data_IF_116319300427
#
_entry.id   IF_116319300427
#
_cell.length_a   1.000
_cell.length_b   1.000
_cell.length_c   1.000
_cell.angle_alpha   90.00
_cell.angle_beta   90.00
_cell.angle_gamma   90.00
#
_symmetry.space_group_name_H-M   'P 1'
#
loop_
_entity.id
_entity.type
_entity.pdbx_description
1 polymer ?
#
# COMPACT_ATOMS: atom_id res chain seq x y z
N UNK A 1 6.42 -19.12 7.70
CA UNK A 1 6.08 -17.61 6.80
C UNK A 1 7.56 -16.56 6.77
N UNK A 2 8.19 -16.58 8.05
CA UNK A 2 8.80 -16.18 8.75
C UNK A 2 10.25 -15.85 7.92
N UNK A 3 10.62 -17.01 7.14
CA UNK A 3 12.11 -17.50 6.59
C UNK A 3 11.64 -16.35 5.09
N UNK A 4 10.44 -16.65 4.29
CA UNK A 4 10.61 -15.72 3.06
C UNK A 4 10.76 -14.05 3.67
N UNK A 5 10.35 -13.98 4.23
CA UNK A 5 10.05 -12.53 5.08
C UNK A 5 11.78 -11.85 5.48
N UNK A 6 12.51 -13.06 5.93
CA UNK A 6 13.91 -12.84 6.40
C UNK A 6 14.67 -13.24 5.02
N UNK A 7 14.25 -13.94 4.26
CA UNK A 7 15.03 -13.48 2.65
C UNK A 7 15.10 -12.61 1.59
N UNK A 8 13.65 -11.50 1.81
CA UNK A 8 13.46 -10.80 1.05
C UNK A 8 14.06 -9.43 2.09
N UNK A 9 14.65 -9.39 3.00
CA UNK A 9 14.45 -8.16 3.76
C UNK A 9 16.16 -8.21 4.17
N UNK A 10 17.13 -9.16 3.99
CA UNK A 10 18.09 -8.94 3.89
C UNK A 10 18.68 -8.49 3.17
N UNK A 11 18.37 -9.46 1.57
CA UNK A 11 19.04 -8.61 0.53
C UNK A 11 18.82 -6.96 0.30
N UNK A 12 17.58 -6.01 0.55
CA UNK A 12 16.99 -5.53 0.69
C UNK A 12 17.81 -4.36 1.37
N UNK A 13 18.15 -4.51 2.96
CA UNK A 13 19.10 -4.07 3.83
C UNK A 13 20.34 -3.81 3.52
N UNK A 14 20.91 -5.21 2.96
CA UNK A 14 22.13 -4.93 2.54
C UNK A 14 22.47 -3.91 0.91
N UNK A 15 21.53 -3.67 0.05
CA UNK A 15 21.79 -2.52 -0.99
C UNK A 15 21.18 -1.42 -0.07
N UNK A 16 20.26 -1.21 0.49
CA UNK A 16 20.42 0.09 1.19
C UNK A 16 21.84 0.72 1.46
N UNK A 17 22.15 -0.94 2.05
CA UNK A 17 23.53 -0.27 3.26
C UNK A 17 24.61 0.31 1.72
N UNK A 18 24.37 -0.59 0.92
CA UNK A 18 25.38 -0.41 -0.28
C UNK A 18 25.24 1.32 -0.76
N UNK A 19 23.78 1.14 -1.07
CA UNK A 19 23.72 2.80 -1.55
C UNK A 19 24.33 4.04 -0.94
N UNK A 20 23.41 3.60 0.28
CA UNK A 20 23.84 4.70 1.46
C UNK A 20 25.35 5.19 2.17
N UNK A 21 26.44 4.19 1.32
CA UNK A 21 27.85 4.58 1.62
C UNK A 21 28.70 4.51 0.08
N UNK A 22 27.57 4.37 -1.10
CA UNK A 22 28.42 4.30 -2.51
C UNK A 22 27.81 5.13 -3.56
N UNK A 23 28.40 6.06 -3.85
CA UNK A 23 27.75 7.19 -5.00
C UNK A 23 27.78 6.65 -6.72
N UNK A 24 26.80 5.10 -6.49
CA UNK A 24 26.24 5.17 -7.89
C UNK A 24 25.51 5.01 -8.21
N UNK A 25 24.65 6.15 -8.91
CA UNK A 25 23.16 6.50 -8.99
C UNK A 25 22.81 5.12 -10.75
N UNK A 26 23.63 4.52 -11.00
CA UNK A 26 23.22 3.01 -11.52
C UNK A 26 22.49 2.42 -11.31
N UNK A 27 22.65 1.72 -9.61
CA UNK A 27 21.68 0.80 -8.94
C UNK A 27 20.51 1.19 -8.70
N UNK A 28 20.06 2.53 -8.73
CA UNK A 28 18.56 2.89 -8.41
C UNK A 28 17.81 2.34 -8.71
N UNK A 29 17.52 1.77 -9.96
CA UNK A 29 16.46 1.27 -10.36
C UNK A 29 16.29 -0.08 -10.06
N UNK A 30 17.57 -1.07 -9.67
CA UNK A 30 17.03 -2.62 -9.18
C UNK A 30 17.04 -2.29 -7.78
N UNK A 31 17.95 -1.55 -7.20
CA UNK A 31 17.36 -1.31 -5.90
C UNK A 31 15.58 -1.19 -5.39
N UNK A 32 14.91 -0.11 -6.22
CA UNK A 32 14.32 0.39 -5.90
C UNK A 32 12.51 -0.91 -6.83
N UNK A 33 13.21 -1.66 -7.60
CA UNK A 33 12.27 -3.25 -7.75
C UNK A 33 12.68 -4.06 -6.55
N UNK A 34 13.46 -4.34 -6.41
CA UNK A 34 13.25 -5.09 -5.02
C UNK A 34 12.20 -4.42 -4.01
N UNK A 35 12.60 -3.37 -4.10
CA UNK A 35 12.04 -2.19 -2.26
C UNK A 35 10.23 -2.84 -2.97
N UNK A 36 10.02 -2.51 -3.67
CA UNK A 36 9.04 -2.89 -4.39
C UNK A 36 8.35 -3.64 -3.82
N UNK A 37 8.76 -5.24 -4.56
CA UNK A 37 8.48 -6.17 -4.05
C UNK A 37 8.26 -6.85 -2.85
N UNK A 38 9.35 -6.44 -1.93
CA UNK A 38 9.12 -6.38 -0.68
C UNK A 38 8.17 -5.72 0.25
N UNK A 39 7.88 -4.36 -0.20
CA UNK A 39 6.55 -3.40 0.16
C UNK A 39 5.34 -4.28 -0.03
N UNK A 40 5.14 -4.89 -1.76
CA UNK A 40 4.13 -5.43 -2.05
C UNK A 40 3.63 -6.72 -1.33
N UNK A 41 4.85 -7.62 -1.28
CA UNK A 41 5.34 -8.92 -0.77
C UNK A 41 4.57 -9.01 0.89
N UNK A 42 4.55 -7.67 2.20
CA UNK A 42 4.50 -7.77 3.59
C UNK A 42 3.01 -7.35 3.32
N UNK A 43 2.75 -6.17 2.16
CA UNK A 43 1.31 -5.79 2.49
C UNK A 43 0.69 -6.85 2.15
N UNK A 44 0.73 -7.87 1.02
CA UNK A 44 0.18 -9.02 1.08
C UNK A 44 0.27 -10.40 2.18
N UNK A 45 1.09 -10.07 3.01
CA UNK A 45 1.36 -10.94 4.02
C UNK A 45 0.20 -10.29 5.25
N UNK A 46 0.50 -9.08 5.53
CA UNK A 46 -0.86 -8.65 6.26
C UNK A 46 -1.98 -8.20 5.72
N UNK A 47 -2.30 -8.40 4.73
CA UNK A 47 -3.91 -8.50 3.91
C UNK A 47 -4.16 -9.98 4.38
N UNK A 48 -2.73 -11.52 4.09
CA UNK A 48 -3.87 -12.55 4.40
C UNK A 48 -3.93 -12.67 6.02
N UNK A 49 -3.28 -11.77 6.59
CA UNK A 49 -3.45 -11.92 8.22
C UNK A 49 -4.62 -11.84 8.57
N UNK A 50 -4.68 -10.34 7.92
CA UNK A 50 -6.17 -10.04 8.36
C UNK A 50 -7.15 -10.66 8.05
N UNK A 51 -7.49 -11.20 6.79
CA UNK A 51 -8.39 -12.14 6.19
C UNK A 51 -8.28 -13.64 6.94
N UNK A 52 -7.37 -13.99 7.68
CA UNK A 52 -7.59 -15.19 8.02
C UNK A 52 -7.94 -15.10 9.80
N UNK A 53 -8.24 -13.96 10.30
CA UNK A 53 -8.41 -13.65 11.48
C UNK A 53 -10.17 -13.58 11.83
N UNK A 54 -11.01 -14.29 12.74
CA UNK A 54 -12.55 -14.15 12.90
C UNK A 54 -12.77 -13.13 13.84
N UNK A 55 -11.93 -12.62 14.15
CA UNK A 55 -12.57 -11.12 15.64
C UNK A 55 -11.23 -10.58 15.25
N UNK A 56 -12.01 -8.81 15.39
CA UNK A 56 -10.83 -8.18 15.31
C UNK A 56 -10.84 -7.62 16.86
N UNK A 57 -9.11 -7.41 16.39
CA UNK A 57 -8.35 -7.06 17.86
C UNK A 57 -7.44 -5.68 17.28
N UNK A 58 -6.97 -5.18 18.52
CA UNK A 58 -6.26 -3.57 18.38
C UNK A 58 -5.21 -4.07 17.53
N UNK A 59 -4.61 -4.91 17.18
CA UNK A 59 -3.46 -5.22 16.41
C UNK A 59 -3.61 -5.00 14.83
N UNK A 60 -5.20 -5.71 14.68
CA UNK A 60 -5.72 -5.72 13.38
C UNK A 60 -5.71 -4.09 12.82
N UNK A 61 -6.24 -3.05 13.64
CA UNK A 61 -6.67 -1.82 13.57
C UNK A 61 -4.69 -1.22 13.20
N UNK A 62 -3.97 -1.59 13.34
CA UNK A 62 -2.99 -1.39 13.45
C UNK A 62 -1.97 -1.89 12.04
N UNK A 63 -2.51 -3.18 11.81
CA UNK A 63 -2.59 -3.87 10.74
C UNK A 63 -2.83 -3.10 9.40
N UNK A 64 -4.01 -2.60 9.38
CA UNK A 64 -5.26 -1.96 8.41
C UNK A 64 -3.95 -0.83 8.12
N UNK A 65 -3.54 0.19 8.90
CA UNK A 65 -2.60 1.29 8.75
C UNK A 65 -1.58 1.04 8.30
N UNK A 66 -0.98 0.14 8.51
CA UNK A 66 0.15 -0.34 8.32
C UNK A 66 0.57 -1.36 6.65
N UNK A 67 -0.65 -2.15 6.28
CA UNK A 67 -0.78 -2.21 5.01
C UNK A 67 -0.69 -0.98 3.99
N UNK A 68 -2.05 -0.30 4.08
CA UNK A 68 -1.92 1.13 3.63
C UNK A 68 -0.62 1.51 3.15
N UNK A 69 0.23 2.25 4.07
CA UNK A 69 1.25 2.41 3.96
C UNK A 69 3.10 1.62 3.24
N UNK A 70 2.38 0.25 3.67
CA UNK A 70 3.14 -0.24 2.89
C UNK A 70 3.02 -0.54 1.13
N UNK A 71 1.34 -0.06 0.95
CA UNK A 71 1.14 -0.52 -0.69
C UNK A 71 1.41 0.74 -1.14
N UNK A 72 1.37 2.21 -0.60
CA UNK A 72 2.04 3.50 -0.84
C UNK A 72 3.28 3.50 -1.72
N UNK A 73 4.26 2.58 -0.21
CA UNK A 73 5.40 2.88 -0.41
C UNK A 73 5.85 1.70 -1.72
N UNK A 74 5.30 0.37 -1.75
CA UNK A 74 5.80 -0.16 -2.79
C UNK A 74 5.28 -0.07 -4.41
N UNK A 75 3.84 1.39 -4.65
CA UNK A 75 3.81 2.04 -5.83
C UNK A 75 4.30 3.18 -6.36
N UNK A 76 4.85 3.73 -4.72
CA UNK A 76 5.79 5.25 -4.89
C UNK A 76 7.00 4.41 -5.73
N UNK A 77 7.87 2.94 -5.34
CA UNK A 77 9.02 2.39 -5.65
C UNK A 77 8.81 1.90 -7.27
N UNK A 78 7.50 1.44 -7.64
CA UNK A 78 7.14 1.00 -8.82
C UNK A 78 7.14 2.43 -10.07
N UNK A 79 6.69 3.31 -9.37
CA UNK A 79 6.78 4.49 -10.26
C UNK A 79 8.48 4.53 -10.80
N UNK A 80 9.01 4.76 -9.62
CA UNK A 80 10.66 4.75 -9.95
C UNK A 80 10.77 3.87 -10.82
N UNK A 81 11.04 2.84 -10.41
CA UNK A 81 10.97 1.62 -11.81
C UNK A 81 10.84 2.36 -13.13
N UNK A 82 9.39 2.46 -13.04
CA UNK A 82 8.64 3.11 -14.42
C UNK A 82 9.26 4.68 -15.24
N UNK A 83 9.86 5.51 -14.33
CA UNK A 83 10.37 6.41 -14.86
C UNK A 83 12.22 5.99 -15.37
N UNK A 84 12.68 4.90 -14.63
CA UNK A 84 13.84 4.57 -15.14
C UNK A 84 13.91 3.83 -16.71
N UNK A 85 12.22 2.72 -16.56
CA UNK A 85 12.62 2.24 -17.78
C UNK A 85 12.41 3.08 -18.92
N UNK A 86 10.90 3.94 -19.08
CA UNK A 86 10.44 5.00 -19.90
C UNK A 86 10.84 6.65 -19.35
N UNK A 87 11.88 7.14 -19.44
CA UNK A 87 12.04 8.31 -19.58
C UNK A 87 11.03 9.44 -19.50
N UNK A 88 11.05 10.35 -18.44
CA UNK A 88 9.78 11.52 -19.10
C UNK A 88 8.11 10.93 -19.02
N UNK A 89 8.28 10.02 -17.99
CA UNK A 89 6.87 9.28 -17.76
C UNK A 89 5.82 9.98 -17.02
N UNK A 90 6.54 10.69 -15.95
CA UNK A 90 5.66 11.73 -15.45
C UNK A 90 6.28 12.75 -15.28
N UNK A 91 5.12 13.60 -15.35
CA UNK A 91 5.68 15.23 -15.60
C UNK A 91 4.78 16.13 -14.42
N UNK A 92 5.28 17.46 -14.09
CA UNK A 92 4.64 17.93 -12.95
C UNK A 92 4.78 19.49 -13.54
N UNK A 93 3.74 20.55 -13.24
CA UNK A 93 3.85 21.68 -13.21
C UNK A 93 5.27 22.55 -13.67
N UNK A 94 6.16 22.51 -12.56
CA UNK A 94 7.13 22.72 -12.01
C UNK A 94 7.99 22.00 -12.34
N UNK A 95 9.68 22.55 -13.34
CA UNK A 95 10.79 21.23 -13.82
C UNK A 95 9.98 20.41 -15.18
N UNK A 96 9.59 21.09 -15.88
CA UNK A 96 9.29 20.28 -16.66
C UNK A 96 9.97 19.71 -17.56
N UNK A 97 10.36 18.38 -17.63
CA UNK A 97 11.58 17.17 -18.25
C UNK A 97 12.80 17.10 -17.58
N UNK A 98 12.23 17.28 -16.28
CA UNK A 98 12.93 16.27 -14.85
C UNK A 98 12.96 14.91 -14.48
N UNK A 99 13.42 14.66 -14.07
CA UNK A 99 13.27 13.59 -13.78
C UNK A 99 12.31 13.41 -12.32
N UNK A 100 11.28 12.80 -11.68
CA UNK A 100 10.44 13.28 -10.22
C UNK A 100 11.33 12.90 -9.35
N UNK A 101 11.47 13.09 -8.18
CA UNK A 101 12.13 12.75 -6.44
C UNK A 101 11.34 11.47 -5.91
N UNK A 102 11.71 11.05 -5.34
CA UNK A 102 10.82 9.61 -4.69
C UNK A 102 9.53 10.31 -3.78
N UNK A 103 9.75 11.43 -3.29
CA UNK A 103 8.76 11.83 -2.39
C UNK A 103 7.75 12.36 -3.01
N UNK A 104 7.67 13.08 -4.45
CA UNK A 104 7.16 13.52 -5.41
C UNK A 104 6.21 12.27 -5.80
N UNK A 105 6.61 10.91 -6.26
CA UNK A 105 6.31 10.27 -6.82
C UNK A 105 5.38 9.18 -5.21
N UNK A 106 6.03 9.04 -3.70
CA UNK A 106 5.13 8.80 -2.89
C UNK A 106 3.96 9.98 -2.44
N UNK A 107 4.23 11.32 -2.95
CA UNK A 107 3.04 12.13 -3.16
C UNK A 107 1.72 11.54 -4.30
N UNK A 108 2.36 11.09 -5.58
CA UNK A 108 1.67 10.94 -6.59
C UNK A 108 0.76 9.59 -5.91
N UNK A 109 1.19 8.37 -5.45
CA UNK A 109 1.03 7.02 -5.06
C UNK A 109 -0.11 7.59 -3.90
N UNK A 110 -0.07 8.42 -2.91
CA UNK A 110 -0.76 8.31 -1.42
C UNK A 110 -2.40 9.12 -2.20
N UNK A 111 -2.32 10.12 -2.99
CA UNK A 111 -3.42 10.77 -3.54
C UNK A 111 -3.66 9.96 -4.71
N UNK A 112 -3.35 9.34 -5.28
CA UNK A 112 -3.82 8.01 -6.04
C UNK A 112 -4.78 7.10 -5.39
N UNK A 113 -3.80 6.59 -4.65
CA UNK A 113 -4.25 5.26 -3.52
C UNK A 113 -5.96 5.89 -2.96
N UNK A 114 -6.06 7.04 -2.23
CA UNK A 114 -6.70 7.79 -1.53
C UNK A 114 -7.97 8.56 -2.62
N UNK A 115 -7.84 8.26 -3.36
CA UNK A 115 -8.56 9.15 -4.53
C UNK A 115 -8.82 10.59 -4.39
N UNK A 116 -8.01 11.55 -3.85
CA UNK A 116 -7.97 12.54 -3.61
C UNK A 116 -7.41 13.15 -5.01
N UNK A 117 -6.69 12.47 -5.55
CA UNK A 117 -6.19 13.35 -7.05
C UNK A 117 -5.32 15.02 -6.80
N UNK A 118 -4.80 15.33 -5.83
CA UNK A 118 -3.97 16.11 -5.09
C UNK A 118 -2.55 16.77 -5.69
N UNK A 119 -2.45 15.49 -6.23
CA UNK A 119 -0.86 15.13 -7.17
C UNK A 119 -0.57 16.41 -8.01
N UNK A 120 0.48 17.09 -7.80
CA UNK A 120 1.30 18.36 -8.89
C UNK A 120 1.83 17.29 -9.71
N UNK A 121 2.31 16.14 -9.73
CA UNK A 121 2.65 15.16 -10.27
C UNK A 121 1.55 14.10 -11.17
N UNK A 122 1.55 13.92 -12.68
CA UNK A 122 1.30 13.17 -13.24
C UNK A 122 1.84 12.69 -14.62
N UNK A 123 1.10 11.28 -14.68
CA UNK A 123 1.62 9.97 -15.56
C UNK A 123 1.44 11.02 -16.97
N UNK A 124 2.01 10.76 -17.89
CA UNK A 124 1.96 11.18 -19.30
C UNK A 124 1.75 10.17 -20.17
N UNK A 125 3.29 9.14 -20.15
CA UNK A 125 3.18 7.87 -21.15
C UNK A 125 2.02 6.55 -20.71
N UNK A 126 1.69 5.93 -21.71
CA UNK A 126 0.90 5.34 -21.68
C UNK A 126 1.12 3.83 -21.16
N UNK A 127 2.03 3.31 -20.65
CA UNK A 127 2.91 2.37 -19.86
C UNK A 127 2.38 2.72 -18.39
N UNK A 128 2.98 4.07 -18.48
CA UNK A 128 2.69 4.82 -16.31
C UNK A 128 1.23 5.14 -15.92
N UNK A 129 0.61 5.60 -16.79
CA UNK A 129 -1.43 5.87 -17.16
C UNK A 129 -1.35 4.26 -16.60
N UNK A 130 -0.69 3.42 -16.91
CA UNK A 130 -1.62 1.74 -16.67
C UNK A 130 -1.21 1.53 -15.43
N UNK A 131 -0.52 1.53 -15.24
CA UNK A 131 0.13 1.37 -13.40
C UNK A 131 -0.47 2.08 -12.69
N UNK A 132 -0.79 3.60 -12.78
CA UNK A 132 -1.30 4.35 -12.10
C UNK A 132 -3.03 3.91 -11.74
N UNK A 133 -3.57 3.57 -12.90
CA UNK A 133 -4.90 3.13 -13.17
C UNK A 133 -4.84 1.72 -12.19
N UNK A 134 -3.89 1.26 -12.08
CA UNK A 134 -3.98 -0.50 -11.23
C UNK A 134 -3.66 0.10 -9.84
N UNK A 135 -2.70 1.11 -9.96
CA UNK A 135 -2.75 1.55 -8.02
C UNK A 135 -4.27 2.07 -7.73
N UNK A 136 -5.01 3.15 -8.35
CA UNK A 136 -6.54 3.08 -8.34
C UNK A 136 -7.09 1.96 -7.37
N UNK A 137 -7.68 1.13 -8.91
CA UNK A 137 -7.89 -0.57 -8.52
C UNK A 137 -7.93 -0.39 -7.36
N UNK A 138 -6.10 -0.90 -7.19
CA UNK A 138 -6.07 -1.56 -5.57
C UNK A 138 -6.40 -0.72 -4.66
N UNK A 139 -6.46 0.31 -4.45
CA UNK A 139 -7.00 1.73 -3.45
C UNK A 139 -8.14 1.25 -3.15
N UNK A 140 -9.31 1.71 -4.14
CA UNK A 140 -10.65 0.75 -4.09
C UNK A 140 -10.79 -0.38 -3.70
N UNK A 141 -10.12 -1.16 -3.98
CA UNK A 141 -10.53 -2.55 -3.38
C UNK A 141 -9.98 -2.85 -1.78
N UNK A 142 -8.77 -2.29 -1.63
CA UNK A 142 -8.88 -2.07 -0.10
C UNK A 142 -9.58 -1.38 0.56
N UNK A 143 -10.21 -0.22 0.20
CA UNK A 143 -11.15 0.39 1.03
C UNK A 143 -12.47 -0.87 1.42
N UNK A 144 -13.11 -1.43 0.05
CA UNK A 144 -13.78 -2.29 -0.06
C UNK A 144 -13.68 -3.37 0.81
N UNK A 145 -12.61 -3.61 0.72
CA UNK A 145 -12.31 -4.95 2.13
C UNK A 145 -11.80 -4.83 3.06
N UNK A 146 -11.60 -3.82 3.95
CA UNK A 146 -11.54 -3.02 5.03
C UNK A 146 -12.97 -2.73 5.53
N UNK A 147 -13.81 -1.97 4.94
CA UNK A 147 -15.14 -1.41 5.08
C UNK A 147 -16.35 -3.08 5.29
N UNK A 148 -15.93 -3.90 4.58
CA UNK A 148 -17.02 -5.34 4.13
C UNK A 148 -16.42 -6.14 5.52
N UNK A 149 -15.16 -6.13 6.25
CA UNK A 149 -15.47 -6.90 6.94
C UNK A 149 -15.87 -6.51 8.56
N UNK A 150 -15.49 -4.63 8.78
CA UNK A 150 -16.02 -3.91 9.43
C UNK A 150 -17.16 -3.86 9.60
N UNK A 151 -18.34 -3.85 8.71
CA UNK A 151 -19.92 -4.06 8.81
C UNK A 151 -20.08 -5.66 8.57
N UNK A 152 -19.41 -7.04 8.41
CA UNK A 152 -19.74 -7.92 8.69
C UNK A 152 -19.39 -8.20 10.33
N UNK A 153 -18.61 -7.68 10.77
CA UNK A 153 -18.31 -7.91 12.16
C UNK A 153 -19.27 -7.38 12.98
N UNK A 154 -19.69 -6.23 13.28
CA UNK A 154 -20.84 -5.32 13.33
C UNK A 154 -22.31 -6.25 13.68
N UNK A 155 -22.63 -6.55 12.13
CA UNK A 155 -23.75 -7.55 12.08
C UNK A 155 -23.63 -9.06 12.68
N UNK A 156 -22.35 -9.21 12.87
CA UNK A 156 -22.77 -10.33 14.06
C UNK A 156 -22.47 -10.22 15.44
N UNK A 157 -22.20 -9.26 15.93
CA UNK A 157 -22.19 -8.43 17.25
C UNK A 157 -23.60 -8.28 17.61
N UNK A 158 -24.35 -7.67 16.60
CA UNK A 158 -26.13 -7.54 17.06
C UNK A 158 -27.07 -8.33 17.02
N UNK A 159 -26.68 -9.58 16.31
CA UNK A 159 -27.43 -10.87 16.64
C UNK A 159 -27.38 -11.44 17.92
N UNK A 160 -26.51 -11.09 18.97
CA UNK A 160 -26.06 -11.91 20.39
C UNK A 160 -26.50 -11.00 21.08
N UNK A 161 -27.92 -9.98 21.08
CA UNK A 161 -28.77 -9.54 22.23
C UNK A 161 -29.88 -9.86 22.55
N UNK A 162 -29.79 -11.22 23.24
CA UNK A 162 -31.57 -11.62 23.51
C UNK A 162 -32.23 -10.68 24.04
N UNK A 163 -33.84 -10.33 23.15
CA UNK A 163 -34.73 -9.35 24.00
C UNK A 163 -34.60 -9.99 25.58
N UNK A 164 -34.47 -8.81 26.79
CA UNK A 164 -34.77 -9.09 27.79
C UNK A 164 -36.45 -9.20 27.83
N UNK A 165 -36.95 -10.52 28.72
CA UNK A 165 -37.93 -11.03 28.54
C UNK A 165 -38.48 -10.11 30.06
N UNK A 166 -38.71 -8.83 29.67
CA UNK A 166 -39.54 -7.85 30.72
C UNK A 166 -41.45 -8.14 30.56
N UNK A 167 -41.29 -9.71 31.27
CA UNK A 167 -43.33 -9.57 31.06
C UNK A 167 -43.32 -11.46 32.10
N UNK A 168 -44.02 -11.13 32.66
CA UNK A 168 -44.48 -12.14 33.63
C UNK A 168 -43.68 -12.80 34.90
N UNK A 169 -44.01 -11.91 36.27
CA UNK A 169 -44.32 -12.33 37.37
C UNK A 169 -44.90 -11.16 38.22
N UNK A 170 -46.35 -11.12 37.36
CA UNK A 170 -47.13 -10.64 38.58
C UNK A 170 -47.62 -12.10 38.93
N UNK A 171 -47.60 -12.16 40.05
CA UNK A 171 -47.79 -13.39 40.94
C UNK A 171 -48.42 -13.10 42.60
#
# INVERSE_FOLDING_TARGET
>A
LTWVSWLLAVPITVLLAIQAFGEHDELLPWSSALEAALYFYAAWALVRYMLADHVITTDELFAVGATFTLVAWGFAYTFQVVQAIEPDSFTAALNVGADRTWMELLFLSFTTLTSTGLSDVTPVKAFARGVVMIEQLAGLGYVAMVVSRLVGLMVLRGQGRPAGTDGDQAG
#
